data_IF_529788052545
#
_entry.id   IF_529788052545
#
_cell.length_a   1.000
_cell.length_b   1.000
_cell.length_c   1.000
_cell.angle_alpha   90.00
_cell.angle_beta   90.00
_cell.angle_gamma   90.00
#
_symmetry.space_group_name_H-M   'P 1'
#
loop_
_entity.id
_entity.type
_entity.pdbx_description
1 polymer ?
#
# COMPACT_ATOMS: atom_id res chain seq x y z
N UNK A 1 -3.39 -19.17 -5.90
CA UNK A 1 -2.04 -19.09 -4.81
C UNK A 1 -2.14 -17.54 -4.54
N UNK A 2 -2.68 -17.68 -3.57
CA UNK A 2 -2.67 -16.26 -2.92
C UNK A 2 -1.58 -15.59 -2.51
N UNK A 3 -1.00 -14.47 -3.30
CA UNK A 3 0.20 -13.50 -2.98
C UNK A 3 0.08 -12.56 -1.38
N UNK A 4 0.82 -12.61 -0.43
CA UNK A 4 0.54 -11.74 0.70
C UNK A 4 2.02 -10.82 0.31
N UNK A 5 1.87 -9.20 0.49
CA UNK A 5 3.25 -8.50 0.47
C UNK A 5 3.11 -7.09 1.57
N UNK A 6 4.07 -7.38 1.70
CA UNK A 6 4.53 -6.23 3.14
C UNK A 6 4.75 -4.98 2.44
N UNK A 7 5.11 -3.89 3.17
CA UNK A 7 5.71 -2.42 2.50
C UNK A 7 6.73 -2.87 1.73
N UNK A 8 8.14 -3.51 2.87
CA UNK A 8 9.06 -3.68 1.60
C UNK A 8 9.22 -4.12 0.58
N UNK A 9 7.48 -5.36 0.12
CA UNK A 9 8.24 -5.64 -1.29
C UNK A 9 7.27 -5.21 -1.92
N UNK A 10 6.45 -4.08 -1.77
CA UNK A 10 5.38 -3.26 -2.17
C UNK A 10 6.35 -2.02 -2.69
N UNK A 11 7.60 -1.38 -2.19
CA UNK A 11 8.29 -0.48 -2.28
C UNK A 11 9.60 -0.81 -3.43
N UNK A 12 9.34 -2.24 -3.46
CA UNK A 12 10.72 -2.67 -4.56
C UNK A 12 9.75 -2.97 -5.56
N UNK A 13 8.55 -2.86 -5.24
CA UNK A 13 7.90 -3.26 -6.77
C UNK A 13 7.09 -1.85 -7.65
N UNK A 14 6.91 -0.69 -6.55
CA UNK A 14 6.06 0.46 -6.91
C UNK A 14 7.13 1.30 -6.95
N UNK A 15 7.52 2.55 -7.77
CA UNK A 15 8.35 3.75 -8.12
C UNK A 15 7.75 4.97 -7.11
N UNK A 16 6.49 4.64 -6.11
CA UNK A 16 5.48 6.05 -5.09
C UNK A 16 6.27 5.53 -4.18
N UNK A 17 6.57 6.65 -3.57
CA UNK A 17 7.14 7.19 -2.26
C UNK A 17 6.42 8.36 -1.29
N UNK A 18 6.99 8.30 -0.14
CA UNK A 18 5.88 9.28 0.59
C UNK A 18 6.09 10.79 -0.15
N UNK A 19 4.99 11.48 -0.13
CA UNK A 19 4.22 11.22 0.40
C UNK A 19 2.63 10.64 -0.66
N UNK A 20 3.17 10.20 -1.59
CA UNK A 20 2.53 9.44 -2.70
C UNK A 20 1.95 7.94 -2.55
N UNK A 21 2.80 7.10 -1.91
CA UNK A 21 2.71 5.84 -1.35
C UNK A 21 1.52 5.67 -0.50
N UNK A 22 0.58 5.08 -0.95
CA UNK A 22 -0.92 5.32 0.16
C UNK A 22 -1.27 3.63 -0.18
N UNK A 23 -0.42 3.05 0.14
CA UNK A 23 -0.48 1.58 0.54
C UNK A 23 0.80 0.42 1.39
N UNK A 24 0.12 0.04 2.39
CA UNK A 24 0.67 -0.39 3.45
C UNK A 24 1.27 -1.99 3.80
N UNK A 25 0.11 -2.53 3.06
CA UNK A 25 0.03 -4.35 2.61
C UNK A 25 -0.73 -4.62 1.26
N UNK A 26 -0.13 -5.81 0.93
CA UNK A 26 -1.30 -6.50 -0.33
C UNK A 26 -1.58 -7.79 0.69
N UNK A 27 -3.19 -8.04 0.97
CA UNK A 27 -3.82 -8.78 1.53
C UNK A 27 -4.05 -10.26 0.70
N UNK A 28 -4.21 -9.96 -0.48
CA UNK A 28 -4.69 -10.91 -1.28
C UNK A 28 -4.55 -10.44 -3.22
N UNK A 29 -3.14 -11.66 -3.59
CA UNK A 29 -3.64 -11.04 -5.13
C UNK A 29 -3.58 -12.51 -5.64
N UNK A 30 -4.17 -12.28 -7.21
CA UNK A 30 -4.82 -12.90 -7.68
C UNK A 30 -4.61 -12.22 -9.25
N UNK A 31 -4.87 -13.36 -10.04
CA UNK A 31 -4.31 -12.83 -11.78
C UNK A 31 -5.41 -11.13 -12.27
N UNK A 32 -6.67 -11.84 -11.26
CA UNK A 32 -8.20 -10.66 -11.69
C UNK A 32 -8.12 -9.45 -10.54
N UNK A 33 -7.39 -9.76 -9.02
CA UNK A 33 -7.89 -8.96 -8.38
C UNK A 33 -6.89 -8.81 -7.15
N UNK A 34 -6.57 -7.86 -6.79
CA UNK A 34 -5.93 -7.28 -5.54
C UNK A 34 -6.65 -6.84 -4.87
N UNK A 35 -6.85 -7.21 -2.83
CA UNK A 35 -7.19 -6.45 -2.00
C UNK A 35 -5.87 -5.91 -1.10
N UNK A 36 -6.29 -4.49 -0.95
CA UNK A 36 -4.82 -4.31 -0.03
C UNK A 36 -5.08 -3.23 1.24
N UNK A 37 -4.31 -2.71 1.66
CA UNK A 37 -5.03 -2.26 3.00
C UNK A 37 -3.87 -0.63 3.04
N UNK A 38 -4.40 0.25 3.12
CA UNK A 38 -4.13 1.96 3.66
C UNK A 38 -4.58 1.81 5.23
N UNK A 39 -3.92 1.90 5.96
CA UNK A 39 -3.97 2.68 7.49
C UNK A 39 -4.24 4.09 7.50
N UNK A 40 -5.61 4.47 7.44
CA UNK A 40 -5.28 6.30 8.04
C UNK A 40 -5.35 6.89 9.29
N UNK A 41 -4.25 7.75 9.10
CA UNK A 41 -3.94 8.27 10.74
C UNK A 41 -4.42 10.05 10.03
N UNK A 42 -4.49 10.46 11.43
CA UNK A 42 -3.99 12.14 11.52
C UNK A 42 -2.94 12.22 11.19
N UNK A 43 -1.90 11.94 11.81
CA UNK A 43 -0.81 12.17 11.11
C UNK A 43 0.03 12.06 9.74
N UNK A 44 -1.09 12.18 8.32
CA UNK A 44 -0.87 12.11 7.47
C UNK A 44 -0.71 13.55 6.93
N UNK A 45 0.33 13.95 5.85
CA UNK A 45 0.72 15.09 5.79
C UNK A 45 -0.56 16.37 4.66
N UNK A 46 -1.28 15.57 4.42
CA UNK A 46 -2.90 15.68 3.34
C UNK A 46 -3.78 15.91 4.69
N UNK A 47 -3.89 15.96 5.87
CA UNK A 47 -4.93 16.30 6.74
C UNK A 47 -4.77 17.94 7.45
N UNK A 48 -3.84 18.16 6.80
CA UNK A 48 -3.16 19.59 7.72
C UNK A 48 -4.31 20.99 6.64
N UNK A 49 -4.74 20.66 5.72
CA UNK A 49 -6.03 21.24 4.69
C UNK A 49 -4.71 21.93 3.63
#
# INVERSE_FOLDING_TARGET
>A
MVMIKDIREVLKLLPHRYPFLLLDRVLELTSEQIVALKNVTINEPFFQG
#
